data_IF_727509447532
#
_entry.id   IF_727509447532
#
_cell.length_a   1.000
_cell.length_b   1.000
_cell.length_c   1.000
_cell.angle_alpha   90.00
_cell.angle_beta   90.00
_cell.angle_gamma   90.00
#
_symmetry.space_group_name_H-M   'P 1'
#
loop_
_entity.id
_entity.type
_entity.pdbx_description
1 polymer ?
#
# COMPACT_ATOMS: atom_id res chain seq x y z
N UNK A 1 28.52 13.88 45.57
CA UNK A 1 28.00 13.15 44.52
C UNK A 1 26.46 13.56 44.11
N UNK A 2 25.98 14.78 44.44
CA UNK A 2 24.53 15.25 43.82
C UNK A 2 24.77 15.79 42.45
N UNK A 3 25.59 16.60 42.03
CA UNK A 3 26.11 16.77 40.58
C UNK A 3 25.63 16.20 39.39
N UNK A 4 25.69 14.75 39.82
CA UNK A 4 25.34 13.76 38.28
C UNK A 4 24.34 12.67 38.31
N UNK A 5 23.80 12.99 39.32
CA UNK A 5 22.28 12.61 39.47
C UNK A 5 21.41 13.66 39.04
N UNK A 6 21.81 15.21 38.95
CA UNK A 6 21.02 16.20 38.55
C UNK A 6 21.36 16.31 37.26
N UNK A 7 22.28 15.85 36.75
CA UNK A 7 22.91 16.21 35.21
C UNK A 7 22.01 14.81 34.37
N UNK A 8 22.42 13.59 34.92
CA UNK A 8 21.89 12.50 34.46
C UNK A 8 19.50 13.11 34.22
N UNK A 9 19.15 13.43 35.06
CA UNK A 9 17.89 13.60 35.23
C UNK A 9 17.41 14.97 33.94
N UNK A 10 17.89 15.71 34.03
CA UNK A 10 18.01 16.76 32.98
C UNK A 10 18.03 15.83 31.60
N UNK A 11 19.33 15.21 31.20
CA UNK A 11 19.96 14.52 30.19
C UNK A 11 18.38 13.66 29.50
N UNK A 12 17.97 13.28 30.47
CA UNK A 12 16.64 12.31 30.44
C UNK A 12 15.32 12.84 29.79
N UNK A 13 15.27 13.93 30.90
CA UNK A 13 14.62 15.04 30.85
C UNK A 13 14.33 15.35 29.02
N UNK A 14 15.65 16.19 28.55
CA UNK A 14 16.00 16.52 27.16
C UNK A 14 15.70 15.33 26.35
N UNK A 15 16.08 13.78 26.37
CA UNK A 15 16.05 13.27 25.75
C UNK A 15 14.41 12.98 25.40
N UNK A 16 13.62 12.76 26.50
CA UNK A 16 12.52 12.67 26.23
C UNK A 16 12.06 13.67 25.74
N UNK A 17 11.70 15.06 25.37
CA UNK A 17 11.49 16.12 25.09
C UNK A 17 11.27 15.56 23.22
N UNK A 18 12.63 15.62 22.95
CA UNK A 18 13.08 15.02 21.38
C UNK A 18 12.24 14.07 20.93
N UNK A 19 12.47 13.24 21.93
CA UNK A 19 11.69 11.67 21.44
C UNK A 19 10.09 11.92 20.81
N UNK A 20 9.50 13.06 22.03
CA UNK A 20 8.02 13.46 22.25
C UNK A 20 7.77 14.37 21.17
N UNK A 21 9.04 14.97 20.85
CA UNK A 21 8.78 16.17 19.48
C UNK A 21 8.55 15.50 18.17
N UNK A 22 9.75 14.14 18.05
CA UNK A 22 9.74 13.77 16.62
C UNK A 22 8.59 13.02 16.52
N UNK A 23 7.97 12.04 17.58
CA UNK A 23 7.01 11.63 17.51
C UNK A 23 5.56 12.04 17.40
N UNK A 24 5.10 13.29 18.18
CA UNK A 24 4.39 14.54 16.98
C UNK A 24 4.48 14.68 15.56
N UNK A 25 6.01 15.06 15.40
CA UNK A 25 5.92 15.43 13.93
C UNK A 25 5.46 14.66 13.05
N UNK A 26 6.07 13.14 13.73
CA UNK A 26 5.88 11.69 12.20
C UNK A 26 4.16 11.49 12.74
N UNK A 27 3.84 11.52 14.10
CA UNK A 27 1.99 11.63 14.01
C UNK A 27 1.56 12.97 12.89
N UNK A 28 2.27 13.73 12.91
CA UNK A 28 1.43 14.94 11.79
C UNK A 28 2.11 14.47 10.14
N UNK A 29 3.14 14.07 10.10
CA UNK A 29 3.35 13.98 8.33
C UNK A 29 3.50 12.57 8.07
N UNK A 30 3.13 11.27 8.84
CA UNK A 30 3.08 10.37 8.35
C UNK A 30 1.38 10.15 8.65
N UNK A 31 0.90 10.39 7.35
CA UNK A 31 -0.44 9.78 6.89
C UNK A 31 -0.76 7.98 7.16
N UNK A 32 -0.29 7.93 8.93
CA UNK A 32 -1.29 6.39 9.79
C UNK A 32 -2.61 6.27 9.64
N UNK A 33 -3.21 7.29 10.16
CA UNK A 33 -4.60 7.65 10.08
C UNK A 33 -5.11 7.61 8.50
N UNK A 34 -4.63 7.37 7.44
CA UNK A 34 -5.13 7.46 6.18
C UNK A 34 -5.51 5.94 6.00
N UNK A 35 -6.74 5.89 5.58
CA UNK A 35 -7.54 4.92 5.36
C UNK A 35 -7.12 4.17 4.01
N UNK A 36 -6.92 5.21 3.13
CA UNK A 36 -6.28 4.94 1.07
C UNK A 36 -4.93 3.98 2.03
N UNK A 37 -3.97 4.50 2.55
CA UNK A 37 -2.67 3.56 2.82
C UNK A 37 -2.74 2.22 3.01
N UNK A 38 -3.43 2.59 4.22
CA UNK A 38 -4.12 0.81 5.11
C UNK A 38 -4.50 0.33 4.13
N UNK A 39 -5.59 0.58 3.13
CA UNK A 39 -6.62 -0.17 1.89
C UNK A 39 -5.51 -0.31 1.17
N UNK A 40 -4.10 -0.37 0.60
CA UNK A 40 -3.40 -0.55 -0.02
C UNK A 40 -2.43 -1.74 0.16
N UNK A 41 -2.05 -2.05 1.52
CA UNK A 41 -0.71 -2.57 1.72
C UNK A 41 -1.26 -4.27 1.25
N UNK A 42 -2.51 -4.86 0.92
CA UNK A 42 -2.99 -5.88 -0.12
C UNK A 42 -1.93 -6.00 -1.40
N UNK A 43 -1.08 -4.76 -2.17
CA UNK A 43 -0.30 -5.19 -2.84
C UNK A 43 0.94 -5.63 -2.41
N UNK A 44 1.12 -5.33 -1.68
CA UNK A 44 2.43 -6.21 -0.83
C UNK A 44 2.20 -7.61 -0.96
N UNK A 45 1.38 -8.19 -1.38
CA UNK A 45 0.51 -9.50 -1.36
C UNK A 45 1.16 -10.30 0.30
N UNK A 46 0.85 -9.55 1.34
CA UNK A 46 1.07 -9.65 2.67
C UNK A 46 -0.10 -10.39 3.25
N UNK A 47 -0.99 -10.27 2.60
CA UNK A 47 -2.69 -10.76 3.34
C UNK A 47 -2.69 -12.13 2.75
N UNK A 48 -2.74 -13.04 3.88
CA UNK A 48 -3.74 -14.09 3.23
C UNK A 48 -5.12 -14.36 3.13
N UNK A 49 -5.63 -13.49 3.37
CA UNK A 49 -7.50 -13.33 3.07
C UNK A 49 -7.74 -12.66 2.29
N UNK A 50 -8.61 -13.46 1.19
CA UNK A 50 -8.79 -12.63 -0.59
C UNK A 50 -10.12 -11.69 0.17
N UNK A 51 -11.00 -12.05 1.28
CA UNK A 51 -12.04 -11.35 1.55
C UNK A 51 -11.26 -9.68 2.16
N UNK A 52 -10.37 -9.52 3.23
CA UNK A 52 -9.68 -8.55 3.57
C UNK A 52 -9.57 -7.76 2.07
N UNK A 53 -8.48 -8.68 1.43
CA UNK A 53 -8.01 -7.79 -0.09
C UNK A 53 -9.43 -7.10 -0.96
N UNK A 54 -10.40 -8.34 -1.15
CA UNK A 54 -11.63 -7.39 -1.64
C UNK A 54 -12.40 -6.67 -0.97
N UNK A 55 -12.35 -6.28 0.26
CA UNK A 55 -12.54 -5.40 1.04
C UNK A 55 -11.76 -4.51 0.90
N UNK A 56 -10.82 -4.25 0.71
CA UNK A 56 -9.93 -3.07 0.54
C UNK A 56 -9.74 -2.67 -0.91
N UNK A 57 -9.97 -3.12 -1.97
CA UNK A 57 -10.61 -3.09 -3.52
C UNK A 57 -11.86 -2.10 -3.50
N UNK A 58 -12.68 -2.96 -3.11
CA UNK A 58 -13.84 -1.75 -2.64
C UNK A 58 -13.68 -0.51 -2.50
N UNK A 59 -12.99 -0.70 -1.37
CA UNK A 59 -12.91 1.24 -0.65
C UNK A 59 -12.37 1.50 -1.69
N UNK A 60 -11.13 1.46 -2.14
CA UNK A 60 -10.29 1.83 -2.97
C UNK A 60 -10.84 2.34 -3.89
N UNK A 61 -11.65 1.55 -4.89
CA UNK A 61 -12.45 1.52 -6.22
C UNK A 61 -13.07 2.75 -5.95
N UNK A 62 -13.93 2.71 -4.88
CA UNK A 62 -14.64 3.41 -4.28
C UNK A 62 -14.03 5.79 -3.84
N UNK A 63 -13.22 5.17 -3.72
CA UNK A 63 -12.69 6.89 -3.15
C UNK A 63 -11.18 7.75 -4.42
N UNK A 64 -11.87 6.81 -5.18
CA UNK A 64 -10.95 6.91 -7.10
C UNK A 64 -12.39 7.02 -7.94
N UNK A 65 -13.28 6.92 -8.26
CA UNK A 65 -14.85 6.96 -9.06
C UNK A 65 -14.04 7.44 -9.88
N UNK A 66 -13.28 8.14 -10.79
CA UNK A 66 -12.84 8.54 -11.72
C UNK A 66 -11.76 7.40 -12.33
N UNK A 67 -11.43 7.11 -12.10
CA UNK A 67 -10.48 5.67 -12.17
C UNK A 67 -10.85 4.27 -12.64
N UNK A 68 -11.91 4.29 -12.03
CA UNK A 68 -12.45 3.17 -11.96
C UNK A 68 -14.32 3.47 -12.21
N UNK A 69 -15.28 3.01 -12.70
CA UNK A 69 -16.51 3.71 -12.65
C UNK A 69 -17.11 2.46 -11.73
N UNK A 70 -18.55 2.70 -11.17
CA UNK A 70 -19.39 1.94 -10.49
C UNK A 70 -19.71 0.47 -11.24
N UNK A 71 -19.78 0.45 -12.40
CA UNK A 71 -20.26 -0.23 -13.46
C UNK A 71 -18.93 -1.47 -13.46
N UNK A 72 -18.33 -1.05 -13.34
CA UNK A 72 -16.67 -1.65 -13.57
C UNK A 72 -16.50 -2.57 -11.91
N UNK A 73 -17.11 -2.14 -11.07
CA UNK A 73 -16.32 -2.75 -9.76
C UNK A 73 -16.58 -4.12 -9.74
N UNK A 74 -17.52 -4.75 -9.61
CA UNK A 74 -17.70 -6.39 -9.67
C UNK A 74 -16.63 -6.66 -10.95
N UNK A 75 -16.34 -5.95 -12.03
CA UNK A 75 -15.58 -6.78 -13.00
C UNK A 75 -14.05 -6.78 -12.44
N UNK A 76 -13.67 -5.74 -11.61
CA UNK A 76 -12.21 -5.03 -10.97
C UNK A 76 -11.85 -6.29 -9.92
N UNK A 77 -13.28 -6.90 -8.88
CA UNK A 77 -13.53 -8.23 -8.16
C UNK A 77 -12.80 -9.24 -9.07
N UNK A 78 -13.36 -9.62 -10.18
CA UNK A 78 -13.20 -10.41 -10.79
C UNK A 78 -12.14 -11.18 -11.27
N UNK A 79 -11.56 -9.80 -11.73
CA UNK A 79 -10.30 -10.00 -12.16
C UNK A 79 -8.71 -10.11 -11.09
N UNK A 80 -9.12 -9.51 -9.77
CA UNK A 80 -8.44 -9.85 -8.32
C UNK A 80 -8.12 -11.31 -8.77
N UNK A 81 -9.94 -11.55 -8.33
CA UNK A 81 -9.81 -13.21 -7.94
C UNK A 81 -9.38 -14.12 -9.16
N UNK A 82 -9.49 -14.03 -10.56
CA UNK A 82 -8.73 -14.56 -11.34
C UNK A 82 -6.99 -14.40 -10.99
N UNK A 83 -6.58 -13.74 -11.02
CA UNK A 83 -4.62 -13.27 -10.66
C UNK A 83 -5.07 -14.01 -9.06
N UNK A 84 -5.26 -13.83 -7.93
CA UNK A 84 -5.55 -14.72 -7.18
C UNK A 84 -5.44 -15.97 -6.96
N UNK A 85 -6.11 -17.15 -8.03
CA UNK A 85 -6.87 -18.04 -8.09
C UNK A 85 -5.79 -19.03 -9.62
N UNK A 86 -5.20 -18.04 -10.37
CA UNK A 86 -5.09 -17.98 -11.44
C UNK A 86 -3.39 -17.64 -11.95
N UNK A 87 -2.48 -18.20 -12.43
CA UNK A 87 -1.31 -17.46 -13.27
C UNK A 87 -0.53 -16.33 -13.44
N UNK A 88 -0.51 -16.49 -11.38
CA UNK A 88 0.82 -15.63 -10.84
C UNK A 88 1.98 -16.70 -10.97
N UNK A 89 2.82 -16.68 -12.14
CA UNK A 89 3.78 -18.09 -11.98
C UNK A 89 4.82 -17.74 -11.56
N UNK A 90 4.79 -16.41 -10.76
CA UNK A 90 5.91 -15.62 -9.93
C UNK A 90 5.37 -14.92 -8.75
N UNK A 91 5.47 -15.87 -7.30
CA UNK A 91 5.10 -14.94 -6.16
C UNK A 91 6.51 -13.65 -6.30
N UNK A 92 5.59 -12.71 -5.39
CA UNK A 92 6.79 -11.75 -4.70
C UNK A 92 7.94 -12.52 -4.20
N UNK A 93 8.51 -12.23 -5.17
CA UNK A 93 9.94 -12.46 -4.30
C UNK A 93 10.16 -11.81 -3.24
N UNK A 94 10.42 -12.45 -1.92
CA UNK A 94 10.84 -11.35 -0.57
C UNK A 94 11.59 -10.26 -0.69
N UNK A 95 12.52 -10.14 -2.00
CA UNK A 95 13.26 -9.45 -2.37
C UNK A 95 13.14 -8.51 -3.61
N UNK A 96 12.00 -8.41 -3.86
CA UNK A 96 11.54 -7.61 -5.23
C UNK A 96 10.88 -6.68 -4.74
N UNK A 97 10.75 -5.39 -5.22
CA UNK A 97 10.40 -4.21 -5.02
C UNK A 97 8.93 -4.42 -4.96
N UNK A 98 7.74 -3.68 -4.52
CA UNK A 98 6.07 -3.97 -4.80
C UNK A 98 6.06 -2.97 -6.20
N UNK A 99 6.96 -2.11 -6.21
CA UNK A 99 6.39 -1.36 -7.91
C UNK A 99 7.24 -2.21 -9.29
N UNK A 100 8.02 -2.31 -9.01
CA UNK A 100 8.93 -3.45 -10.11
C UNK A 100 7.44 -4.96 -10.12
N UNK A 101 7.22 -5.38 -9.41
CA UNK A 101 6.74 -6.72 -9.59
C UNK A 101 5.30 -6.40 -10.16
N UNK A 102 4.44 -5.24 -9.45
CA UNK A 102 3.04 -4.87 -10.27
C UNK A 102 3.40 -4.13 -11.55
N UNK A 103 4.69 -3.72 -12.31
CA UNK A 103 4.79 -3.12 -13.11
C UNK A 103 5.27 -4.96 -14.12
N UNK A 104 5.65 -5.61 -13.70
CA UNK A 104 5.55 -6.55 -14.48
C UNK A 104 4.22 -7.44 -14.26
N UNK A 105 3.59 -7.67 -13.38
CA UNK A 105 2.36 -7.83 -13.47
C UNK A 105 0.93 -7.47 -14.53
N UNK A 106 1.42 -6.05 -14.07
CA UNK A 106 0.62 -4.93 -15.41
C UNK A 106 1.11 -4.67 -16.51
N UNK A 107 2.33 -5.51 -17.06
CA UNK A 107 2.87 -5.62 -18.32
C UNK A 107 2.38 -6.80 -19.30
N UNK A 108 1.73 -8.21 -18.03
CA UNK A 108 1.11 -9.06 -19.30
C UNK A 108 -0.20 -9.08 -19.41
N UNK A 109 -0.15 -9.31 -20.92
CA UNK A 109 -0.85 -9.70 -21.97
C UNK A 109 -1.65 -10.93 -22.34
N UNK A 110 -3.15 -11.18 -21.94
CA UNK A 110 -3.40 -11.94 -22.45
C UNK A 110 -3.43 -12.43 -24.15
N UNK A 111 -3.40 -13.65 -24.66
CA UNK A 111 -4.06 -13.33 -26.01
C UNK A 111 -5.57 -13.17 -26.70
N UNK A 112 -5.59 -12.04 -27.82
CA UNK A 112 -5.02 -11.72 -28.72
C UNK A 112 -3.96 -10.30 -28.37
N UNK A 113 -3.09 -10.20 -27.31
CA UNK A 113 -2.16 -9.35 -27.36
C UNK A 113 -2.75 -7.94 -26.37
N UNK A 114 -4.20 -8.39 -25.68
CA UNK A 114 -5.03 -6.83 -24.87
C UNK A 114 -4.60 -7.41 -23.68
N UNK A 115 -4.46 -6.14 -22.88
CA UNK A 115 -3.91 -6.42 -21.23
C UNK A 115 -4.84 -7.07 -20.70
N UNK A 116 -4.05 -7.93 -19.50
CA UNK A 116 -4.65 -9.32 -18.78
C UNK A 116 -5.08 -8.65 -17.81
N UNK A 117 -4.78 -8.22 -16.72
CA UNK A 117 -5.87 -7.13 -16.55
C UNK A 117 -5.46 -5.71 -16.22
N UNK A 118 -6.63 -4.91 -17.33
CA UNK A 118 -6.67 -3.75 -17.09
C UNK A 118 -7.29 -3.04 -16.36
N UNK A 119 -8.60 -3.35 -15.67
CA UNK A 119 -8.86 -2.80 -14.14
C UNK A 119 -7.85 -2.36 -12.96
N UNK A 120 -7.57 -3.75 -12.90
CA UNK A 120 -6.31 -3.71 -11.94
C UNK A 120 -5.11 -2.28 -12.05
N UNK A 121 -4.77 -2.98 -13.57
CA UNK A 121 -3.77 -1.43 -13.93
C UNK A 121 -4.55 -0.07 -13.99
N UNK A 122 -5.27 -0.47 -13.92
CA UNK A 122 -5.79 1.59 -13.54
C UNK A 122 -5.89 1.96 -12.36
N UNK A 123 -6.57 0.76 -11.08
CA UNK A 123 -6.85 1.53 -10.21
C UNK A 123 -4.93 1.41 -9.57
N UNK A 124 -4.63 0.40 -9.30
CA UNK A 124 -3.38 0.64 -9.11
C UNK A 124 -2.15 2.00 -9.40
N UNK A 125 -1.92 2.09 -10.96
CA UNK A 125 -1.60 3.46 -11.28
C UNK A 125 -2.00 4.69 -11.23
N UNK A 126 -3.73 4.73 -10.86
CA UNK A 126 -4.52 5.62 -10.32
C UNK A 126 -4.37 5.66 -9.12
N UNK A 127 -4.04 5.10 -7.87
CA UNK A 127 -3.58 5.05 -6.97
C UNK A 127 -2.16 6.09 -6.79
N UNK A 128 -2.74 6.76 -5.34
CA UNK A 128 -1.73 7.40 -5.06
C UNK A 128 -0.15 7.14 -4.30
N UNK A 129 -0.08 5.84 -4.36
CA UNK A 129 1.01 5.01 -4.13
C UNK A 129 1.93 4.79 -5.33
N UNK A 130 1.22 5.32 -6.37
CA UNK A 130 2.35 5.36 -7.80
C UNK A 130 2.89 6.45 -7.77
N UNK A 131 2.61 7.62 -7.14
CA UNK A 131 3.82 8.45 -6.94
C UNK A 131 4.48 8.48 -5.94
N UNK A 132 4.44 7.59 -4.73
CA UNK A 132 5.26 7.77 -3.52
C UNK A 132 6.49 6.65 -3.88
N UNK A 133 6.37 5.73 -4.95
CA UNK A 133 7.01 4.54 -5.23
C UNK A 133 9.03 5.44 -6.31
N UNK A 134 8.43 6.64 -6.39
CA UNK A 134 9.24 7.30 -7.06
C UNK A 134 9.97 8.11 -6.33
N UNK A 135 10.55 7.48 -5.06
CA UNK A 135 11.29 7.84 -3.78
C UNK A 135 12.61 6.97 -3.84
#
# INVERSE_FOLDING_TARGET
MLGTQQKKKTFHLGARSIYLAYGKALLKTVPLANKVIKHTNFLALNYNSIERQVQSLRYLSGQVPEVVADVEKSSLIDEWHLFMCGDCEEPLSVDERVDVYWAKVLSLKSSPGRQKYPLMSKLIKGTPLSASWKC
#
